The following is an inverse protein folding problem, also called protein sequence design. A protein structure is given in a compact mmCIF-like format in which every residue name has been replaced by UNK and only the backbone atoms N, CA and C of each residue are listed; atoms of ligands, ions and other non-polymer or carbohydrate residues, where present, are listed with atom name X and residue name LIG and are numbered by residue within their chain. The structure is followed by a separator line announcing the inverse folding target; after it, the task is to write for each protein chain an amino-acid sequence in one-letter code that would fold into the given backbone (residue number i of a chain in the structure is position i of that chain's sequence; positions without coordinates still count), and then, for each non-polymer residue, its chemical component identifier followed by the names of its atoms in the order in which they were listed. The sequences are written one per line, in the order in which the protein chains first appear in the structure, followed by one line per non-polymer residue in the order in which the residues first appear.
data_IF_213483921295
#
_entry.id   IF_213483921295
#
_cell.length_a   1.000
_cell.length_b   1.000
_cell.length_c   1.000
_cell.angle_alpha   90.00
_cell.angle_beta   90.00
_cell.angle_gamma   90.00
#
_symmetry.space_group_name_H-M   'P 1'
#
loop_
_entity.id
_entity.type
_entity.pdbx_description
1 polymer ?
#
# COMPACT_ATOMS: atom_id res chain seq x y z
N UNK A 1 -10.24 14.82 5.29
CA UNK A 1 -10.39 13.98 4.39
C UNK A 1 -11.88 13.65 3.64
N UNK A 2 -12.47 13.19 3.13
CA UNK A 2 -13.52 12.99 2.63
C UNK A 2 -14.09 11.32 3.56
N UNK A 3 -13.50 10.37 3.77
CA UNK A 3 -13.23 9.76 4.56
C UNK A 3 -12.02 8.99 4.80
N UNK A 4 -11.92 9.39 6.79
CA UNK A 4 -10.69 8.76 7.10
C UNK A 4 -10.94 7.28 7.05
N UNK A 5 -10.33 6.13 7.21
CA UNK A 5 -9.69 5.15 7.12
C UNK A 5 -9.09 4.78 9.22
N UNK A 6 -9.69 3.76 9.25
CA UNK A 6 -9.58 3.25 10.51
C UNK A 6 -8.51 2.56 11.10
N UNK A 7 -7.58 2.53 11.81
CA UNK A 7 -6.31 2.13 12.10
C UNK A 7 -6.36 2.10 13.64
N UNK A 8 -7.27 1.00 14.07
CA UNK A 8 -6.90 0.19 15.62
C UNK A 8 -5.85 -0.37 15.61
N UNK A 9 -4.96 -0.80 15.14
CA UNK A 9 -4.33 -2.44 15.47
C UNK A 9 -2.96 -2.23 14.54
N UNK A 10 -2.21 -1.38 15.53
CA UNK A 10 -0.87 -1.01 14.48
C UNK A 10 0.50 -1.06 15.44
N UNK A 11 1.39 -1.07 14.69
CA UNK A 11 2.54 -1.50 15.53
C UNK A 11 3.90 -0.49 14.80
N UNK A 12 5.31 -0.42 14.88
CA UNK A 12 6.38 -0.01 14.64
C UNK A 12 7.35 -1.01 15.08
N UNK A 13 8.57 -0.80 13.61
CA UNK A 13 9.41 -1.32 13.82
C UNK A 13 10.52 -0.29 12.99
N UNK A 14 11.24 0.08 14.19
CA UNK A 14 12.78 0.87 13.77
C UNK A 14 14.01 0.08 13.59
N UNK A 15 14.06 0.39 12.42
CA UNK A 15 15.39 -0.34 11.81
C UNK A 15 16.85 0.43 11.46
N UNK A 16 16.48 2.03 11.99
CA UNK A 16 17.73 2.95 12.22
C UNK A 16 18.33 2.74 13.83
N UNK A 17 19.79 3.16 13.62
CA UNK A 17 20.32 2.59 15.05
C UNK A 17 20.42 3.80 15.81
N UNK A 18 20.41 5.33 14.48
CA UNK A 18 20.71 6.37 15.05
C UNK A 18 19.34 6.73 15.47
N UNK A 19 18.13 6.05 15.08
CA UNK A 19 16.62 6.99 16.26
C UNK A 19 16.40 5.92 17.74
N UNK A 20 16.60 6.77 18.76
CA UNK A 20 16.54 6.32 19.72
C UNK A 20 14.85 6.14 19.99
N UNK A 21 14.63 4.77 20.35
CA UNK A 21 13.37 4.39 21.11
C UNK A 21 12.26 5.54 21.59
N UNK A 22 12.97 6.31 22.10
CA UNK A 22 12.34 7.53 22.56
C UNK A 22 11.56 8.37 21.71
N UNK A 23 12.80 8.96 21.11
CA UNK A 23 12.40 9.52 19.46
C UNK A 23 11.50 8.96 18.56
N UNK A 24 11.52 7.81 18.53
CA UNK A 24 10.83 6.73 17.43
C UNK A 24 9.14 6.50 18.21
N UNK A 25 9.26 6.53 19.52
CA UNK A 25 7.53 6.92 20.25
C UNK A 25 7.28 8.24 19.84
N UNK A 26 7.63 9.28 19.77
CA UNK A 26 7.11 10.95 19.62
C UNK A 26 6.69 10.55 18.66
N UNK A 27 7.68 10.24 17.43
CA UNK A 27 7.50 10.40 15.84
C UNK A 27 5.98 9.91 15.77
N UNK A 28 6.00 8.49 16.32
CA UNK A 28 4.73 7.46 15.95
C UNK A 28 3.56 8.36 16.79
N UNK A 29 3.71 8.61 17.56
CA UNK A 29 2.53 9.17 18.63
C UNK A 29 2.17 10.56 17.99
N UNK A 30 2.89 11.69 17.47
CA UNK A 30 2.81 13.07 16.42
C UNK A 30 1.83 12.71 15.06
N UNK A 31 2.75 11.10 14.49
CA UNK A 31 2.19 10.91 13.21
C UNK A 31 0.49 10.41 13.74
N UNK A 32 0.77 9.82 14.72
CA UNK A 32 -1.17 9.09 15.03
C UNK A 32 -2.06 10.42 15.06
N UNK A 33 -1.39 11.37 15.88
CA UNK A 33 -2.31 12.72 15.86
C UNK A 33 -2.10 13.18 14.97
N UNK A 34 -1.50 13.52 13.59
CA UNK A 34 -1.76 13.98 12.23
C UNK A 34 -2.75 13.26 11.92
N UNK A 35 -2.17 11.86 11.71
CA UNK A 35 -3.82 11.12 11.00
C UNK A 35 -5.30 11.68 11.80
N UNK A 36 -5.14 11.92 13.46
CA UNK A 36 -6.36 11.80 13.71
C UNK A 36 -7.17 13.59 12.92
N UNK A 37 -6.10 14.41 12.99
CA UNK A 37 -6.77 15.69 12.81
C UNK A 37 -6.89 16.13 11.30
N UNK A 38 -6.67 15.08 10.34
CA UNK A 38 -6.64 14.46 9.34
C UNK A 38 -8.15 14.36 8.85
N UNK A 39 -9.01 13.69 10.41
CA UNK A 39 -9.54 13.04 9.90
C UNK A 39 -10.46 11.49 9.74
N UNK A 40 -8.77 10.65 10.23
CA UNK A 40 -8.70 9.45 10.51
C UNK A 40 -9.05 8.92 11.93
N UNK A 41 -9.40 7.69 11.82
CA UNK A 41 -9.68 7.00 12.94
C UNK A 41 -8.61 5.95 13.71
N UNK A 42 -8.13 6.69 14.28
CA UNK A 42 -6.32 5.94 14.16
C UNK A 42 -6.31 6.26 15.77
N UNK A 43 -5.68 4.71 16.34
CA UNK A 43 -5.54 4.84 17.82
C UNK A 43 -4.22 5.29 18.02
N UNK A 44 -4.13 6.26 18.91
CA UNK A 44 -2.79 7.06 19.47
C UNK A 44 -1.58 6.08 19.39
N UNK A 45 -1.98 5.36 20.42
CA UNK A 45 -0.96 4.23 20.21
C UNK A 45 -0.14 2.86 20.01
N UNK A 46 0.35 2.46 19.38
CA UNK A 46 1.00 1.15 19.11
C UNK A 46 0.02 0.08 19.91
N UNK A 47 -0.42 -1.37 19.44
CA UNK A 47 -0.66 -2.39 20.10
C UNK A 47 0.80 -3.18 21.22
N UNK A 48 2.05 -3.03 20.40
CA UNK A 48 2.90 -3.27 21.27
C UNK A 48 4.14 -2.16 21.49
N UNK A 49 4.78 -1.78 22.00
CA UNK A 49 6.04 -1.18 22.17
C UNK A 49 7.04 -0.75 20.97
N UNK A 50 7.41 0.21 20.35
CA UNK A 50 8.31 0.27 19.19
C UNK A 50 9.74 -1.46 19.39
N UNK A 51 9.60 -1.59 18.08
CA UNK A 51 10.82 -3.16 18.03
C UNK A 51 12.32 -2.10 17.32
N UNK A 52 13.19 -2.51 18.24
CA UNK A 52 14.23 -1.55 17.67
C UNK A 52 14.78 -3.39 16.64
N UNK A 53 15.29 -3.00 15.41
CA UNK A 53 15.88 -4.08 14.68
C UNK A 53 16.81 -3.53 13.98
N UNK A 54 17.85 -4.86 13.49
CA UNK A 54 18.62 -4.33 12.93
C UNK A 54 18.77 -4.69 11.06
N UNK A 55 19.08 -4.17 9.99
CA UNK A 55 18.59 -4.05 8.55
C UNK A 55 18.49 -5.81 8.14
N UNK A 56 19.79 -6.17 8.21
CA UNK A 56 20.05 -7.80 7.93
C UNK A 56 19.57 -8.87 8.34
N UNK A 57 19.02 -8.47 9.92
CA UNK A 57 17.12 -9.17 10.17
C UNK A 57 16.12 -8.70 9.94
N UNK A 58 15.66 -7.90 9.15
CA UNK A 58 14.19 -7.71 8.46
C UNK A 58 13.23 -8.38 8.14
N UNK A 59 13.68 -9.83 7.55
CA UNK A 59 12.37 -10.82 7.53
C UNK A 59 12.22 -11.60 9.01
N UNK A 60 13.42 -12.03 9.89
CA UNK A 60 13.02 -12.29 10.90
C UNK A 60 11.95 -11.26 11.97
N UNK A 61 12.65 -9.75 11.43
CA UNK A 61 11.36 -9.21 12.48
C UNK A 61 10.60 -8.57 12.17
N UNK A 62 10.05 -8.84 10.83
CA UNK A 62 8.90 -8.35 9.92
C UNK A 62 8.21 -10.14 10.51
N UNK A 63 8.09 -10.84 10.42
CA UNK A 63 7.61 -12.41 10.58
C UNK A 63 7.38 -12.03 12.41
N UNK A 64 8.94 -12.24 13.07
CA UNK A 64 7.92 -12.26 14.28
C UNK A 64 6.97 -10.77 14.82
N UNK A 65 7.49 -9.89 14.73
CA UNK A 65 6.75 -8.47 15.06
C UNK A 65 4.81 -9.05 14.79
N UNK A 66 4.74 -9.40 13.43
CA UNK A 66 3.33 -9.47 13.32
C UNK A 66 3.11 -10.53 14.05
N UNK A 67 3.39 -11.33 13.81
CA UNK A 67 3.33 -12.80 14.93
C UNK A 67 3.00 -12.34 16.53
N UNK A 68 3.70 -11.45 16.84
CA UNK A 68 4.03 -11.23 18.59
C UNK A 68 2.48 -10.00 18.15
N UNK A 69 1.51 -9.58 17.38
CA UNK A 69 1.18 -8.62 17.46
C UNK A 69 -0.44 -9.60 17.36
N UNK A 70 -0.38 -10.21 16.92
CA UNK A 70 -1.45 -11.32 16.41
C UNK A 70 -1.91 -11.69 17.81
N UNK A 71 -0.56 -12.54 18.80
CA UNK A 71 -1.09 -12.82 19.94
C UNK A 71 -1.29 -11.92 20.85
N UNK A 72 -0.76 -10.51 21.10
CA UNK A 72 -0.83 -9.50 21.83
C UNK A 72 -2.21 -9.20 21.84
N UNK A 73 -3.69 -9.21 20.30
CA UNK A 73 -4.60 -8.51 20.21
C UNK A 73 -5.09 -9.03 20.93
N UNK A 74 -6.87 -8.52 21.12
CA UNK A 74 -8.22 -9.28 21.66
C UNK A 74 -9.20 -8.35 20.94
N UNK A 75 -9.63 -9.51 20.14
CA UNK A 75 -9.76 -11.60 20.70
C UNK A 75 -8.42 -11.64 19.79
N UNK A 76 -7.45 -12.53 20.43
CA UNK A 76 -6.71 -13.20 19.79
C UNK A 76 -6.59 -13.38 18.06
N UNK A 77 -5.20 -13.39 17.00
CA UNK A 77 -5.87 -13.91 15.80
C UNK A 77 -5.78 -12.43 15.09
N UNK A 78 -6.72 -11.15 15.60
CA UNK A 78 -6.36 -9.86 15.22
C UNK A 78 -5.30 -9.57 14.37
N UNK A 79 -5.28 -8.95 12.97
CA UNK A 79 -4.25 -8.60 11.67
C UNK A 79 -3.99 -7.53 12.58
N UNK A 80 -2.29 -7.34 12.31
CA UNK A 80 -2.09 -5.59 12.38
C UNK A 80 -3.04 -4.70 11.06
N UNK A 81 -3.89 -3.95 11.31
CA UNK A 81 -4.16 -2.74 10.23
C UNK A 81 -2.87 -1.72 9.58
N UNK A 82 -2.18 -1.79 10.26
CA UNK A 82 -0.84 -1.02 9.75
C UNK A 82 0.52 -1.05 10.58
N UNK A 83 1.48 -1.23 9.70
CA UNK A 83 3.18 -1.49 10.29
C UNK A 83 3.60 -0.27 9.83
N UNK A 84 3.86 1.03 10.93
CA UNK A 84 4.64 1.87 10.34
C UNK A 84 6.43 1.21 10.70
N UNK A 85 7.34 1.95 9.98
CA UNK A 85 8.77 1.34 9.46
C UNK A 85 9.57 2.25 9.69
N UNK A 86 10.48 2.97 10.24
CA UNK A 86 11.22 3.50 10.26
C UNK A 86 12.74 3.22 9.86
N UNK A 87 13.26 3.88 8.37
CA UNK A 87 14.17 3.36 7.73
C UNK A 87 15.37 4.48 7.73
N UNK A 88 16.89 3.93 7.58
CA UNK A 88 17.90 4.88 7.78
C UNK A 88 17.59 5.59 6.65
N UNK A 89 18.59 6.46 6.57
CA UNK A 89 17.87 7.71 5.06
C UNK A 89 18.36 6.98 3.65
N UNK A 90 19.67 5.91 4.28
CA UNK A 90 20.98 5.10 3.01
C UNK A 90 20.25 3.81 3.02
N UNK A 91 18.93 3.00 2.79
CA UNK A 91 18.10 2.02 3.38
C UNK A 91 18.56 0.60 2.01
N UNK A 92 19.84 1.12 0.81
CA UNK A 92 19.57 -0.45 0.38
C UNK A 92 18.86 -0.93 0.16
N UNK A 93 18.66 -2.42 -0.56
CA UNK A 93 17.94 -3.34 -0.48
C UNK A 93 17.05 -3.50 0.43
N UNK A 94 17.12 -2.86 2.11
CA UNK A 94 15.93 -3.27 2.66
C UNK A 94 14.37 -2.71 2.83
N UNK A 95 14.21 -1.69 1.90
CA UNK A 95 13.41 -1.22 1.43
C UNK A 95 12.64 -1.98 0.77
N UNK A 96 13.50 -2.58 -0.39
CA UNK A 96 12.63 -3.33 -1.12
C UNK A 96 12.15 -4.62 -0.72
N UNK A 97 13.16 -5.65 0.16
CA UNK A 97 13.07 -6.55 0.93
C UNK A 97 12.05 -6.38 1.79
N UNK A 98 11.21 -5.64 2.55
CA UNK A 98 10.44 -5.01 3.71
C UNK A 98 8.77 -5.29 2.60
N UNK A 99 8.80 -4.48 1.46
CA UNK A 99 7.93 -4.56 0.73
C UNK A 99 7.61 -5.42 -0.08
N UNK A 100 8.39 -5.88 -0.44
CA UNK A 100 8.23 -7.92 -1.03
C UNK A 100 7.81 -8.08 0.11
N UNK A 101 8.45 -8.76 1.47
CA UNK A 101 8.18 -9.71 2.70
C UNK A 101 6.58 -9.49 3.08
N UNK A 102 5.87 -7.53 3.14
CA UNK A 102 4.54 -7.14 3.78
C UNK A 102 3.37 -7.68 2.46
N UNK A 103 4.00 -7.33 1.56
CA UNK A 103 2.80 -7.22 0.37
C UNK A 103 2.79 -8.50 -0.30
N UNK A 104 3.98 -9.64 -0.31
CA UNK A 104 3.49 -10.43 -1.08
C UNK A 104 3.38 -12.15 0.25
N UNK A 105 4.20 -11.90 1.44
CA UNK A 105 4.28 -12.90 1.99
C UNK A 105 3.40 -12.54 3.52
N UNK A 106 3.29 -12.17 3.66
CA UNK A 106 2.54 -11.42 5.05
C UNK A 106 1.08 -10.69 4.49
N UNK A 107 1.12 -10.10 3.70
CA UNK A 107 -0.51 -9.05 3.77
C UNK A 107 -0.79 -7.90 4.39
N UNK A 108 0.62 -7.51 4.64
CA UNK A 108 0.45 -6.42 5.89
C UNK A 108 0.56 -5.11 5.38
N UNK A 109 -0.21 -4.09 5.37
CA UNK A 109 -0.49 -2.26 4.79
C UNK A 109 0.90 -1.76 5.83
N UNK A 110 1.95 -1.37 5.15
CA UNK A 110 3.14 -0.67 5.55
C UNK A 110 3.31 0.53 5.43
N UNK A 111 3.97 1.37 6.28
CA UNK A 111 4.33 2.83 6.13
C UNK A 111 5.68 3.14 6.46
N UNK A 112 6.40 3.08 5.40
CA UNK A 112 8.03 3.06 5.69
C UNK A 112 8.47 5.29 5.56
N UNK A 113 9.17 5.27 6.71
CA UNK A 113 9.73 6.77 7.15
C UNK A 113 11.00 7.12 7.44
N UNK A 114 11.47 7.92 6.69
CA UNK A 114 13.02 7.83 6.64
C UNK A 114 13.56 8.65 8.09
N UNK A 115 14.59 8.15 8.52
CA UNK A 115 15.45 8.89 9.64
C UNK A 115 15.22 10.44 9.79
N UNK A 116 15.49 10.97 8.51
CA UNK A 116 15.64 12.41 8.73
C UNK A 116 14.52 13.40 8.93
N UNK A 117 13.44 12.40 8.72
CA UNK A 117 11.75 12.75 9.09
C UNK A 117 11.42 12.87 10.33
N UNK A 118 12.35 11.44 11.00
CA UNK A 118 12.15 11.39 12.84
C UNK A 118 12.34 12.58 13.23
N UNK A 119 13.69 12.97 12.60
CA UNK A 119 14.04 13.75 13.84
C UNK A 119 13.60 15.32 13.39
N UNK A 120 12.94 15.68 11.94
CA UNK A 120 12.39 16.79 11.49
C UNK A 120 11.30 17.11 12.21
N UNK A 121 10.46 16.15 11.85
CA UNK A 121 9.15 16.03 12.54
C UNK A 121 8.47 17.42 11.53
N UNK A 122 8.63 17.34 10.65
CA UNK A 122 7.44 18.61 10.02
C UNK A 122 6.31 18.32 10.04
N UNK A 123 5.29 19.24 10.23
CA UNK A 123 3.92 19.38 9.97
C UNK A 123 3.05 19.01 8.41
N UNK A 124 4.04 19.54 7.21
CA UNK A 124 3.60 19.14 6.12
C UNK A 124 4.18 17.80 5.47
N UNK A 125 5.07 17.52 6.25
CA UNK A 125 5.58 15.71 6.04
C UNK A 125 4.68 14.98 6.98
N UNK A 126 4.33 14.89 8.33
CA UNK A 126 3.40 14.05 8.80
C UNK A 126 2.04 13.92 8.27
N UNK A 127 1.40 15.10 7.59
CA UNK A 127 0.12 15.25 6.66
C UNK A 127 0.52 14.83 5.25
N UNK A 128 1.31 15.09 4.46
CA UNK A 128 1.42 13.85 3.81
C UNK A 128 1.52 12.63 4.02
N UNK A 129 2.20 11.95 4.71
CA UNK A 129 2.10 10.83 5.22
C UNK A 129 1.03 10.21 5.76
N UNK A 130 -0.23 10.99 6.54
CA UNK A 130 -1.09 10.77 7.04
C UNK A 130 -1.87 10.47 5.50
N UNK A 131 -2.12 11.06 4.80
CA UNK A 131 -2.63 11.19 3.25
C UNK A 131 -1.88 9.79 2.12
N UNK A 132 -1.20 9.07 2.99
CA UNK A 132 -0.57 7.65 2.15
C UNK A 132 -1.43 6.70 2.76
N UNK A 133 -1.38 6.99 4.35
CA UNK A 133 -2.10 5.85 5.17
C UNK A 133 -2.93 5.75 4.66
N UNK A 134 -4.25 6.86 5.21
CA UNK A 134 -5.71 6.78 4.75
C UNK A 134 -5.66 5.86 3.75
N UNK A 135 -5.50 6.38 2.22
CA UNK A 135 -5.39 5.33 1.16
C UNK A 135 -5.20 3.84 1.02
N UNK A 136 -3.86 3.89 1.84
CA UNK A 136 -3.57 2.08 2.21
C UNK A 136 -4.53 1.59 3.06
N UNK A 137 -5.46 2.30 4.10
CA UNK A 137 -5.99 1.71 4.79
C UNK A 137 -7.66 1.58 3.97
N UNK A 138 -7.97 1.79 2.95
CA UNK A 138 -9.07 2.01 2.23
C UNK A 138 -9.75 3.08 2.49
N UNK A 139 -9.56 4.24 3.16
CA UNK A 139 -9.83 5.36 3.43
C UNK A 139 -10.10 6.32 1.71
N UNK A 140 -10.46 7.76 1.72
CA UNK A 140 -10.69 8.58 0.91
C UNK A 140 -10.60 10.17 1.45
N UNK A 141 -9.13 10.38 0.54
CA UNK A 141 -8.62 11.57 0.70
C UNK A 141 -9.71 12.76 0.21
N UNK A 142 -9.73 12.88 -1.04
CA UNK A 142 -10.60 13.59 -1.60
C UNK A 142 -11.46 12.92 -2.67
N UNK A 143 -13.22 13.62 -3.06
CA UNK A 143 -13.66 13.54 -4.26
C UNK A 143 -14.14 14.63 -4.90
N UNK A 144 -14.58 14.16 -6.74
CA UNK A 144 -14.64 15.80 -7.24
C UNK A 144 -16.26 16.09 -7.00
N UNK A 145 -16.23 17.39 -6.55
CA UNK A 145 -17.78 17.83 -6.16
C UNK A 145 -18.66 17.59 -7.55
N UNK A 146 -18.21 17.33 -8.77
CA UNK A 146 -18.85 17.08 -10.07
C UNK A 146 -19.31 15.53 -10.12
N UNK A 147 -18.35 14.73 -9.32
CA UNK A 147 -18.66 13.34 -9.20
C UNK A 147 -19.76 13.10 -8.36
N UNK A 148 -19.81 13.69 -7.14
CA UNK A 148 -21.19 13.65 -6.29
C UNK A 148 -22.42 14.36 -6.70
N UNK A 149 -22.14 15.08 -7.45
CA UNK A 149 -23.45 15.63 -8.47
C UNK A 149 -24.00 15.16 -9.06
N UNK A 150 -22.97 13.99 -10.06
CA UNK A 150 -23.55 13.08 -11.32
C UNK A 150 -22.99 14.15 -12.54
N UNK A 151 -22.19 15.18 -12.34
CA UNK A 151 -22.36 16.36 -13.85
C UNK A 151 -21.11 15.76 -14.31
N UNK A 152 -20.37 14.51 -14.13
CA UNK A 152 -19.57 13.80 -15.25
C UNK A 152 -19.78 13.29 -16.61
N UNK A 153 -20.26 14.03 -16.90
CA UNK A 153 -21.00 13.39 -18.76
C UNK A 153 -20.25 11.70 -19.06
N UNK A 154 -20.87 10.62 -19.49
CA UNK A 154 -19.96 9.82 -19.76
C UNK A 154 -19.70 9.05 -18.24
N UNK A 155 -19.66 9.36 -17.48
CA UNK A 155 -18.84 9.06 -16.73
C UNK A 155 -19.89 8.48 -15.04
N UNK A 156 -20.66 9.30 -15.00
CA UNK A 156 -21.47 9.93 -13.67
C UNK A 156 -23.12 9.22 -14.47
N UNK A 157 -23.23 9.00 -15.60
CA UNK A 157 -24.01 9.14 -15.81
C UNK A 157 -24.84 7.29 -16.03
N UNK A 158 -23.95 6.80 -16.15
CA UNK A 158 -24.12 4.54 -16.05
C UNK A 158 -22.63 4.21 -15.47
N UNK A 159 -22.77 3.59 -14.64
CA UNK A 159 -21.90 2.44 -14.33
C UNK A 159 -20.37 2.79 -15.30
N UNK A 160 -19.32 3.41 -15.05
CA UNK A 160 -17.92 3.63 -15.41
C UNK A 160 -17.18 3.01 -14.55
N UNK A 161 -16.38 2.28 -15.26
CA UNK A 161 -14.80 2.01 -14.80
C UNK A 161 -14.00 2.72 -15.94
N UNK A 162 -12.99 3.01 -15.03
CA UNK A 162 -11.82 3.99 -15.89
C UNK A 162 -10.46 2.94 -15.03
N UNK A 163 -9.65 2.46 -16.66
CA UNK A 163 -8.57 2.03 -16.76
C UNK A 163 -7.25 2.93 -16.48
N UNK A 164 -6.20 2.65 -16.09
CA UNK A 164 -4.84 3.19 -16.15
C UNK A 164 -3.83 2.32 -16.93
N UNK A 165 -3.21 1.89 -17.65
CA UNK A 165 -2.16 0.87 -18.16
C UNK A 165 -0.65 1.81 -18.70
N UNK A 166 0.51 0.96 -17.84
CA UNK A 166 1.83 1.47 -18.08
C UNK A 166 2.34 -0.32 -18.39
N UNK A 167 3.68 0.30 -19.65
CA UNK A 167 4.65 -0.76 -18.89
C UNK A 167 6.07 0.35 -18.96
N UNK A 168 6.87 -0.23 -18.20
CA UNK A 168 8.30 -0.03 -17.67
C UNK A 168 9.19 -1.17 -18.42
N UNK A 169 10.21 -0.62 -18.67
CA UNK A 169 11.34 -1.38 -19.54
C UNK A 169 12.16 -1.45 -18.47
N UNK A 170 13.59 -2.07 -18.50
CA UNK A 170 14.70 -2.00 -18.22
C UNK A 170 15.40 -1.02 -18.71
N UNK A 171 16.58 -0.56 -17.84
CA UNK A 171 17.57 0.91 -18.47
C UNK A 171 18.16 0.03 -19.26
N UNK A 172 18.48 1.49 -20.51
CA UNK A 172 19.07 0.80 -21.66
C UNK A 172 20.99 -0.10 -21.53
N UNK A 173 20.84 -1.00 -22.05
CA UNK A 173 22.21 -1.42 -21.97
C UNK A 173 21.96 -2.92 -20.83
N UNK A 174 20.43 -3.01 -20.49
CA UNK A 174 19.96 -4.42 -19.87
C UNK A 174 18.97 -4.77 -20.74
N UNK A 175 19.74 -6.31 -21.50
CA UNK A 175 19.34 -7.10 -22.49
C UNK A 175 18.42 -8.17 -22.10
N UNK A 176 18.57 -8.46 -20.72
CA UNK A 176 17.86 -9.90 -20.24
C UNK A 176 16.28 -9.67 -19.26
N UNK A 177 16.29 -8.56 -18.55
CA UNK A 177 15.73 -8.14 -17.59
C UNK A 177 13.84 -8.16 -18.49
N UNK A 178 13.27 -8.52 -17.78
CA UNK A 178 11.36 -8.73 -17.89
C UNK A 178 11.56 -7.36 -18.33
N UNK A 179 10.14 -6.85 -19.21
CA UNK A 179 9.71 -5.24 -19.06
C UNK A 179 8.13 -5.59 -18.05
N UNK A 180 8.11 -4.53 -16.80
CA UNK A 180 6.58 -5.21 -16.27
C UNK A 180 5.66 -4.00 -16.93
N UNK A 181 4.56 -4.61 -17.06
CA UNK A 181 3.12 -4.47 -17.57
C UNK A 181 2.76 -4.12 -16.15
N UNK A 182 2.08 -2.72 -16.03
CA UNK A 182 1.07 -2.44 -14.38
C UNK A 182 -0.27 -1.93 -14.88
N UNK A 183 -1.37 -2.62 -14.36
CA UNK A 183 -2.89 -2.10 -14.86
C UNK A 183 -3.72 -2.10 -13.70
N UNK A 184 -4.18 -0.87 -13.67
CA UNK A 184 -5.06 -0.04 -12.60
C UNK A 184 -6.31 -0.04 -13.02
N UNK A 185 -7.85 -0.17 -12.56
CA UNK A 185 -8.77 0.23 -12.60
C UNK A 185 -9.45 0.85 -11.36
N UNK A 186 -10.29 1.75 -11.73
CA UNK A 186 -11.28 2.11 -10.56
C UNK A 186 -11.87 1.18 -9.70
N UNK A 187 -12.10 1.67 -8.26
CA UNK A 187 -12.97 0.41 -7.68
C UNK A 187 -14.69 0.94 -6.94
N UNK A 188 -15.08 2.40 -7.74
CA UNK A 188 -15.43 2.73 -6.45
C UNK A 188 -16.40 3.51 -7.58
N UNK A 189 -17.60 3.93 -8.12
CA UNK A 189 -18.84 4.30 -8.91
C UNK A 189 -20.18 5.05 -7.90
N UNK A 190 -20.15 6.56 -8.12
CA UNK A 190 -19.66 7.20 -8.90
C UNK A 190 -18.47 8.29 -8.69
N UNK A 191 -17.87 7.79 -7.35
CA UNK A 191 -16.47 8.71 -6.92
C UNK A 191 -15.42 8.56 -7.73
N UNK A 192 -14.70 7.67 -7.92
CA UNK A 192 -13.93 6.90 -8.94
C UNK A 192 -12.45 7.33 -8.12
N UNK A 193 -12.51 7.13 -7.01
CA UNK A 193 -11.53 7.47 -5.99
C UNK A 193 -11.00 6.43 -5.15
N UNK A 194 -11.09 5.08 -5.52
CA UNK A 194 -10.43 3.93 -5.09
C UNK A 194 -10.02 3.24 -6.53
N UNK A 195 -8.35 2.64 -6.40
CA UNK A 195 -8.08 1.95 -7.36
C UNK A 195 -7.73 0.74 -6.94
N UNK A 196 -7.73 -0.37 -7.84
CA UNK A 196 -7.05 -1.30 -7.56
C UNK A 196 -6.27 -1.92 -8.38
N UNK A 197 -4.69 -2.38 -8.54
CA UNK A 197 -3.71 -2.60 -9.75
C UNK A 197 -3.19 -4.31 -9.88
N UNK A 198 -3.09 -4.19 -11.08
CA UNK A 198 -2.25 -5.40 -11.36
C UNK A 198 -1.13 -5.54 -12.17
N UNK A 199 0.10 -6.47 -11.40
CA UNK A 199 1.62 -5.98 -12.39
C UNK A 199 1.85 -7.36 -13.08
N UNK A 200 2.36 -7.26 -14.13
CA UNK A 200 3.34 -8.84 -14.34
C UNK A 200 3.96 -8.43 -15.46
N UNK A 201 5.12 -9.58 -15.23
CA UNK A 201 6.19 -9.54 -15.89
C UNK A 201 6.10 -9.99 -17.32
N UNK A 202 6.63 -9.46 -18.20
CA UNK A 202 6.62 -9.53 -19.82
C UNK A 202 8.12 -9.70 -20.63
N UNK A 203 7.73 -10.03 -21.76
CA UNK A 203 9.20 -10.45 -22.42
C UNK A 203 9.78 -9.06 -22.45
N UNK A 204 11.50 -9.20 -22.66
CA UNK A 204 12.17 -8.10 -22.48
C UNK A 204 11.75 -6.70 -23.83
N UNK A 205 11.46 -5.48 -23.50
CA UNK A 205 11.22 -4.98 -24.11
C UNK A 205 10.13 -4.78 -24.85
N UNK A 206 9.17 -5.78 -24.33
CA UNK A 206 7.78 -6.06 -24.70
C UNK A 206 6.40 -4.61 -24.51
N UNK A 207 6.17 -4.07 -25.66
CA UNK A 207 4.96 -2.92 -25.24
C UNK A 207 3.36 -3.65 -25.09
N UNK A 208 3.44 -4.39 -25.56
CA UNK A 208 1.98 -4.73 -25.88
C UNK A 208 2.12 -5.16 -24.66
N UNK A 209 1.16 -5.25 -23.55
CA UNK A 209 0.58 -5.75 -22.59
C UNK A 209 -0.34 -7.35 -22.85
N UNK A 210 1.10 -8.85 -22.49
CA UNK A 210 0.51 -9.69 -23.23
C UNK A 210 -0.84 -10.20 -21.80
N UNK A 211 -0.43 -9.82 -20.71
CA UNK A 211 -1.50 -10.59 -19.95
C UNK A 211 -3.15 -9.11 -19.55
N UNK A 212 -3.24 -8.67 -20.66
CA UNK A 212 -4.16 -7.68 -20.34
C UNK A 212 -5.30 -8.85 -20.36
N UNK A 213 -5.38 -9.31 -21.48
CA UNK A 213 -6.76 -9.93 -21.64
C UNK A 213 -6.11 -11.23 -22.53
N UNK A 214 -6.66 -12.62 -21.47
CA UNK A 214 -6.07 -13.87 -22.66
C UNK A 214 -7.48 -14.82 -22.83
N UNK A 215 -7.28 -15.38 -23.51
CA UNK A 215 -8.46 -16.40 -24.24
C UNK A 215 -7.22 -18.06 -24.22
N UNK A 216 -8.01 -18.70 -23.56
CA UNK A 216 -7.30 -20.27 -23.43
C UNK A 216 -8.02 -21.58 -23.56
N UNK A 217 -7.93 -22.45 -24.37
CA UNK A 217 -8.97 -23.56 -24.42
C UNK A 217 -8.21 -24.29 -22.88
N UNK A 218 -8.99 -24.73 -22.35
CA UNK A 218 -8.76 -25.74 -20.73
C UNK A 218 -9.85 -26.91 -20.97
N UNK A 219 -8.46 -28.02 -20.99
CA UNK A 219 -9.52 -29.70 -21.36
C UNK A 219 -11.07 -29.36 -20.58
N UNK A 220 -11.41 -29.33 -19.65
CA UNK A 220 -12.43 -29.88 -18.28
C UNK A 220 -13.63 -28.16 -19.25
N UNK A 221 -13.08 -27.15 -18.90
CA UNK A 221 -14.12 -26.03 -18.93
C UNK A 221 -13.90 -25.48 -20.48
N UNK A 222 -13.48 -25.97 -21.17
CA UNK A 222 -13.96 -25.75 -22.86
C UNK A 222 -12.87 -24.21 -22.99
N UNK A 223 -13.39 -23.07 -23.49
CA UNK A 223 -12.32 -21.47 -23.49
C UNK A 223 -13.18 -21.25 -22.10
N UNK A 224 -11.84 -20.69 -22.29
CA UNK A 224 -12.24 -19.90 -20.53
C UNK A 224 -11.02 -18.37 -21.05
N UNK A 225 -11.85 -17.27 -20.39
CA UNK A 225 -11.06 -16.33 -20.90
C UNK A 225 -10.60 -15.63 -19.21
N UNK A 226 -9.26 -15.06 -19.39
CA UNK A 226 -8.39 -14.29 -17.72
C UNK A 226 -7.91 -12.94 -18.69
N UNK A 227 -7.27 -12.68 -17.75
CA UNK A 227 -6.21 -11.31 -17.59
C UNK A 227 -6.31 -10.73 -16.68
N UNK A 228 -5.60 -9.43 -16.63
CA UNK A 228 -5.53 -7.99 -15.99
C UNK A 228 -6.99 -7.42 -15.55
N UNK A 229 -7.65 -7.30 -16.93
CA UNK A 229 -9.10 -6.73 -17.15
C UNK A 229 -10.03 -7.91 -16.18
N UNK A 230 -10.29 -8.64 -16.93
CA UNK A 230 -10.71 -9.85 -16.19
C UNK A 230 -11.08 -9.82 -14.43
N UNK A 231 -10.02 -9.69 -14.11
CA UNK A 231 -9.73 -10.19 -12.36
C UNK A 231 -10.23 -8.66 -12.01
N UNK A 232 -9.65 -7.40 -12.49
CA UNK A 232 -10.28 -6.26 -12.00
C UNK A 232 -11.51 -5.96 -12.14
N UNK A 233 -12.04 -6.41 -13.00
CA UNK A 233 -13.45 -5.80 -12.62
C UNK A 233 -14.49 -7.29 -12.13
N UNK A 234 -13.49 -8.37 -11.49
CA UNK A 234 -14.18 -8.84 -11.00
C UNK A 234 -14.28 -8.87 -9.09
N UNK A 235 -13.23 -7.65 -8.97
CA UNK A 235 -13.16 -6.61 -7.88
C UNK A 235 -14.27 -5.37 -7.78
N UNK A 236 -14.83 -5.15 -8.85
CA UNK A 236 -16.08 -4.12 -8.65
C UNK A 236 -16.94 -4.82 -8.13
N UNK A 237 -17.51 -4.85 -6.99
CA UNK A 237 -18.80 -5.06 -6.51
C UNK A 237 -19.56 -3.91 -6.41
#
# INVERSE_FOLDING_TARGET
MVNGGRVSHWACINFSRNVQDNAAKVFCHELAIMCQISGMNFAPEPVLPVLSARPEHVERALKARYHDAMNASKPPGKELDLLIVILPDNNGSLYGDLKRICETELGLVSQCCLTKHVFKMSKQYLANVALKINVKVGGRNTVLVDALARRIRLVTDRPTIIFGADVTHPHPGEDSSPSIAAVVASQDWPEITKYAGLVSAQAHRQELIQDLFKVWQDPQRGTVTGGMIKELLGWCQ
#
